data_IF_702148978846
#
_entry.id   IF_702148978846
#
_cell.length_a   1.000
_cell.length_b   1.000
_cell.length_c   1.000
_cell.angle_alpha   90.00
_cell.angle_beta   90.00
_cell.angle_gamma   90.00
#
_symmetry.space_group_name_H-M   'P 1'
#
loop_
_entity.id
_entity.type
_entity.pdbx_description
1 polymer ?
#
# COMPACT_ATOMS: atom_id res chain seq x y z
N UNK A 1 -38.62 -15.27 11.52
CA UNK A 1 -37.36 -15.32 12.09
C UNK A 1 -36.32 -14.79 11.07
N UNK A 2 -35.80 -13.72 11.92
CA UNK A 2 -35.01 -12.89 11.31
C UNK A 2 -33.61 -13.90 10.76
N UNK A 3 -33.17 -14.25 9.69
CA UNK A 3 -32.13 -15.05 9.18
C UNK A 3 -31.13 -13.73 9.91
N UNK A 4 -30.31 -14.26 11.04
CA UNK A 4 -28.78 -13.89 10.76
C UNK A 4 -27.93 -13.93 9.08
N UNK A 5 -27.89 -13.54 8.61
CA UNK A 5 -26.50 -13.27 8.10
C UNK A 5 -25.78 -13.13 8.74
N UNK A 6 -24.08 -13.49 8.61
CA UNK A 6 -23.20 -14.22 8.56
C UNK A 6 -22.64 -12.78 8.20
N UNK A 7 -22.76 -11.60 8.63
CA UNK A 7 -21.99 -10.30 8.39
C UNK A 7 -20.43 -10.57 8.60
N UNK A 8 -19.70 -11.79 8.26
CA UNK A 8 -18.44 -12.26 8.53
C UNK A 8 -18.48 -11.95 6.66
N UNK A 9 -17.82 -10.51 6.58
CA UNK A 9 -17.06 -10.32 5.54
C UNK A 9 -15.42 -10.75 5.95
N UNK A 10 -14.19 -11.50 4.93
CA UNK A 10 -13.64 -12.09 5.51
C UNK A 10 -13.28 -10.28 6.29
N UNK A 11 -12.04 -10.06 7.21
CA UNK A 11 -11.76 -8.91 8.01
C UNK A 11 -10.51 -8.53 7.74
N UNK A 12 -10.01 -9.91 6.91
CA UNK A 12 -8.70 -9.74 6.78
C UNK A 12 -8.22 -9.29 5.72
N UNK A 13 -8.86 -8.69 4.52
CA UNK A 13 -8.24 -7.87 3.34
C UNK A 13 -7.57 -6.97 3.83
N UNK A 14 -6.05 -6.88 3.72
CA UNK A 14 -4.87 -6.12 3.81
C UNK A 14 -5.05 -5.14 2.46
N UNK A 15 -4.98 -4.16 2.78
CA UNK A 15 -5.18 -2.54 1.50
C UNK A 15 -3.93 -1.83 1.95
N UNK A 16 -3.11 -1.95 1.09
CA UNK A 16 -1.91 -1.45 0.59
C UNK A 16 -1.84 -0.56 -0.05
N UNK A 17 -2.02 0.98 -0.36
CA UNK A 17 -2.06 1.84 -0.57
C UNK A 17 -0.92 2.99 -0.72
N UNK A 18 -0.45 3.13 -2.12
CA UNK A 18 0.53 3.82 -2.56
C UNK A 18 0.21 5.11 -3.07
N UNK A 19 0.53 6.27 -2.25
CA UNK A 19 0.29 7.95 -3.09
C UNK A 19 1.44 8.51 -3.50
N UNK A 20 1.38 9.22 -4.46
CA UNK A 20 2.69 9.83 -4.85
C UNK A 20 2.22 11.30 -5.40
N UNK A 21 3.11 11.94 -5.28
CA UNK A 21 2.73 13.99 -5.56
C UNK A 21 2.51 14.57 -6.86
N UNK A 22 3.37 13.44 -8.15
CA UNK A 22 3.40 13.44 -9.21
C UNK A 22 3.97 12.35 -9.65
N UNK A 23 3.73 12.12 -11.26
CA UNK A 23 4.05 10.65 -11.37
C UNK A 23 5.07 10.67 -12.53
N UNK A 24 6.36 10.11 -12.20
CA UNK A 24 7.27 10.32 -13.33
C UNK A 24 6.72 10.69 -14.30
N UNK A 25 7.72 11.45 -15.33
CA UNK A 25 7.55 11.92 -16.54
C UNK A 25 7.29 11.08 -17.70
N UNK A 26 8.01 9.92 -17.53
CA UNK A 26 7.79 8.98 -18.12
C UNK A 26 6.83 7.71 -18.44
N UNK A 27 5.96 7.89 -17.45
CA UNK A 27 4.36 7.68 -17.62
C UNK A 27 3.53 8.39 -18.10
N UNK A 28 2.72 8.21 -18.58
CA UNK A 28 1.56 8.70 -19.43
C UNK A 28 0.53 9.20 -18.58
N UNK A 29 0.24 7.67 -17.60
CA UNK A 29 -1.12 8.44 -16.84
C UNK A 29 -0.73 6.68 -15.62
N UNK A 30 -1.36 7.10 -14.55
CA UNK A 30 -1.31 6.35 -13.88
C UNK A 30 -2.00 4.47 -13.80
N UNK A 31 -2.39 4.58 -14.65
CA UNK A 31 -2.80 3.65 -15.49
C UNK A 31 -1.82 2.51 -16.34
N UNK A 32 -0.66 3.12 -16.96
CA UNK A 32 0.41 2.61 -17.33
C UNK A 32 1.33 2.25 -15.87
N UNK A 33 1.24 2.68 -14.55
CA UNK A 33 1.79 2.31 -13.71
C UNK A 33 1.03 1.14 -13.28
N UNK A 34 -0.18 1.05 -12.79
CA UNK A 34 -0.82 -0.19 -12.70
C UNK A 34 -0.29 -1.35 -13.56
N UNK A 35 -0.37 -1.63 -15.14
CA UNK A 35 -0.15 -1.85 -16.00
C UNK A 35 1.29 -3.01 -15.82
N UNK A 36 2.02 -1.90 -15.65
CA UNK A 36 3.71 -1.54 -15.57
C UNK A 36 3.90 -3.39 -14.25
N UNK A 37 2.84 -2.98 -13.14
CA UNK A 37 2.91 -3.45 -12.20
C UNK A 37 2.12 -4.71 -12.17
N UNK A 38 0.59 -5.07 -12.66
CA UNK A 38 -0.51 -6.02 -12.94
C UNK A 38 0.52 -7.28 -13.15
N UNK A 39 1.53 -7.75 -14.08
CA UNK A 39 2.41 -9.04 -14.61
C UNK A 39 2.59 -8.88 -12.92
N UNK A 40 2.99 -8.53 -12.52
CA UNK A 40 4.41 -8.63 -11.34
C UNK A 40 3.64 -8.92 -10.16
N UNK A 41 2.44 -8.02 -10.01
CA UNK A 41 2.03 -8.08 -8.76
C UNK A 41 0.60 -9.60 -9.06
N UNK A 42 0.30 -9.63 -9.88
CA UNK A 42 -0.92 -10.82 -9.94
C UNK A 42 -0.90 -12.22 -8.67
N UNK A 43 0.07 -12.61 -8.57
CA UNK A 43 -0.14 -13.43 -6.98
C UNK A 43 0.17 -13.07 -5.71
N UNK A 44 0.27 -12.25 -5.41
CA UNK A 44 0.72 -11.10 -4.28
C UNK A 44 -0.49 -9.99 -4.20
N UNK A 45 -1.11 -9.10 -4.93
CA UNK A 45 -2.10 -8.52 -4.92
C UNK A 45 -2.48 -8.16 -5.87
N UNK A 46 -3.80 -7.89 -6.13
CA UNK A 46 -4.63 -7.31 -7.18
C UNK A 46 -5.36 -5.75 -6.98
N UNK A 47 -4.80 -5.22 -7.92
CA UNK A 47 -5.41 -3.43 -8.07
C UNK A 47 -6.88 -3.53 -7.79
N UNK A 48 -7.09 -2.42 -6.43
CA UNK A 48 -8.65 -2.61 -6.06
C UNK A 48 -9.22 -1.01 -6.98
N UNK A 49 -8.02 0.01 -6.91
CA UNK A 49 -8.17 1.16 -7.03
C UNK A 49 -7.28 2.32 -7.65
N UNK A 50 -7.48 2.79 -8.53
CA UNK A 50 -6.28 3.52 -9.26
C UNK A 50 -6.98 5.24 -9.88
N UNK A 51 -6.22 6.11 -9.30
CA UNK A 51 -6.53 7.66 -9.83
C UNK A 51 -5.23 8.57 -9.78
N UNK A 52 -5.33 9.53 -9.88
CA UNK A 52 -3.94 10.45 -10.25
C UNK A 52 -3.03 11.02 -9.58
N UNK A 53 -3.28 10.04 -8.49
CA UNK A 53 -2.61 10.13 -7.08
C UNK A 53 -2.06 9.11 -6.02
N UNK A 54 -2.48 8.12 -6.42
CA UNK A 54 -3.30 7.22 -5.52
C UNK A 54 -2.97 5.65 -6.22
N UNK A 55 -2.50 4.69 -5.82
CA UNK A 55 -3.14 3.20 -6.43
C UNK A 55 -3.61 2.17 -4.80
N UNK A 56 -4.06 1.89 -4.52
CA UNK A 56 -4.68 0.70 -3.76
C UNK A 56 -4.21 -0.78 -4.50
N UNK A 57 -4.35 -1.33 -3.36
CA UNK A 57 -3.45 -2.85 -3.74
C UNK A 57 -4.28 -3.57 -2.62
N UNK A 58 -5.11 -4.49 -3.18
CA UNK A 58 -5.28 -5.90 -1.85
C UNK A 58 -4.68 -7.17 -1.97
N UNK A 59 -3.88 -6.78 -1.22
CA UNK A 59 -3.08 -7.79 -0.66
C UNK A 59 -3.84 -9.16 -0.41
N UNK A 60 -3.64 -10.60 -1.19
CA UNK A 60 -3.61 -11.97 -1.06
C UNK A 60 -2.85 -12.24 0.21
N UNK A 61 -2.03 -12.18 0.58
CA UNK A 61 -1.21 -12.83 2.01
C UNK A 61 -1.14 -11.75 2.65
N UNK A 62 -1.39 -11.44 3.57
CA UNK A 62 -1.63 -10.04 4.61
C UNK A 62 -0.48 -10.40 5.38
N UNK A 63 0.44 -11.38 5.51
CA UNK A 63 1.42 -11.66 6.59
C UNK A 63 2.58 -11.52 5.67
N UNK A 64 2.65 -11.13 4.42
CA UNK A 64 4.16 -11.02 4.14
C UNK A 64 3.62 -9.71 3.57
N UNK A 65 2.50 -8.07 3.91
CA UNK A 65 2.53 -7.24 3.42
C UNK A 65 4.08 -6.57 3.69
N UNK A 66 4.76 -6.50 4.85
CA UNK A 66 5.76 -5.97 4.59
C UNK A 66 6.87 -5.78 3.88
N UNK A 67 7.25 -7.38 3.64
CA UNK A 67 8.32 -7.46 2.82
C UNK A 67 7.32 -7.08 1.20
N UNK A 68 6.08 -7.47 1.00
CA UNK A 68 5.77 -7.25 -0.39
C UNK A 68 6.03 -5.31 -0.55
N UNK A 69 5.55 -4.69 0.77
CA UNK A 69 5.74 -2.92 0.63
C UNK A 69 7.10 -2.80 0.64
N UNK A 70 8.24 -3.68 0.81
CA UNK A 70 10.07 -3.77 0.81
C UNK A 70 10.26 -3.66 -0.88
N UNK A 71 9.65 -4.85 -1.48
CA UNK A 71 9.75 -4.98 -2.75
C UNK A 71 8.99 -3.97 -3.92
N UNK A 72 7.41 -3.75 -3.19
CA UNK A 72 7.27 -2.56 -4.35
C UNK A 72 7.97 -1.56 -3.93
N UNK A 73 8.27 -0.79 -2.91
CA UNK A 73 8.90 0.83 -2.93
C UNK A 73 10.32 0.32 -3.81
N UNK A 74 11.03 -0.92 -3.66
CA UNK A 74 12.36 -0.72 -4.68
C UNK A 74 12.08 -0.54 -5.78
N UNK A 75 10.97 -1.53 -6.11
CA UNK A 75 10.34 -1.06 -8.01
C UNK A 75 9.92 -0.07 -8.35
N UNK A 76 8.91 0.86 -7.48
CA UNK A 76 8.47 1.97 -7.55
C UNK A 76 10.31 3.16 -8.29
N UNK A 77 11.11 2.73 -6.82
CA UNK A 77 12.14 3.54 -7.17
C UNK A 77 13.22 3.38 -8.23
N UNK A 78 12.66 1.94 -8.77
CA UNK A 78 13.76 1.83 -10.39
C UNK A 78 12.62 2.69 -11.35
N UNK A 79 11.02 2.66 -11.06
CA UNK A 79 10.38 3.29 -11.86
C UNK A 79 10.71 4.98 -12.23
N UNK A 80 11.75 5.57 -11.14
CA UNK A 80 11.85 6.79 -11.13
C UNK A 80 10.74 7.25 -10.50
N UNK A 81 9.69 6.68 -9.19
CA UNK A 81 8.93 7.33 -8.55
C UNK A 81 9.55 8.29 -7.71
N UNK A 82 9.00 9.32 -7.42
CA UNK A 82 9.25 10.55 -7.10
C UNK A 82 9.86 10.06 -5.32
N UNK A 83 10.43 10.75 -4.15
CA UNK A 83 10.99 10.51 -3.30
C UNK A 83 9.92 10.28 -2.41
N UNK A 84 8.87 11.48 -2.43
CA UNK A 84 8.09 11.52 -1.31
C UNK A 84 6.47 10.81 -1.87
N UNK A 85 6.72 9.62 -2.51
CA UNK A 85 6.11 8.14 -2.47
C UNK A 85 6.16 7.52 -1.62
N UNK A 86 4.68 7.42 -0.66
CA UNK A 86 4.20 6.74 0.05
C UNK A 86 3.53 5.51 -0.05
N UNK A 87 4.26 4.40 0.52
CA UNK A 87 3.60 2.99 0.86
C UNK A 87 2.86 3.10 2.27
N UNK A 88 1.86 2.71 2.05
CA UNK A 88 0.67 2.84 3.84
C UNK A 88 0.03 1.64 3.93
N UNK A 89 0.19 0.70 4.81
CA UNK A 89 -1.39 -0.32 5.07
C UNK A 89 -1.46 -0.40 6.45
N UNK A 90 -2.67 -0.57 6.71
CA UNK A 90 -3.32 -0.66 8.26
C UNK A 90 -3.48 -2.64 8.36
N UNK A 91 -2.86 -3.06 9.65
CA UNK A 91 -3.05 -4.18 10.12
C UNK A 91 -3.33 -3.76 12.12
N UNK A 92 -3.78 -4.93 12.38
CA UNK A 92 -3.65 -5.23 13.90
C UNK A 92 -2.86 -4.34 15.18
N UNK A 93 -1.38 -4.06 14.50
CA UNK A 93 -0.41 -3.24 15.32
C UNK A 93 -0.70 -1.95 14.78
N UNK A 94 -1.71 -1.47 13.78
CA UNK A 94 -2.08 0.13 13.41
C UNK A 94 -1.62 0.29 11.87
N UNK A 95 -1.19 1.50 11.87
CA UNK A 95 -1.17 2.52 10.66
C UNK A 95 0.63 2.20 10.30
N UNK A 96 0.93 2.08 9.61
CA UNK A 96 2.28 1.59 9.00
C UNK A 96 2.24 2.26 7.50
N UNK A 97 3.20 3.24 7.26
CA UNK A 97 4.51 3.95 6.27
C UNK A 97 5.39 3.55 5.98
N UNK A 98 6.02 3.59 4.16
CA UNK A 98 7.08 3.43 3.93
C UNK A 98 7.23 4.38 2.72
N UNK A 99 8.32 4.97 2.76
CA UNK A 99 8.92 5.20 1.57
C UNK A 99 9.56 4.71 0.40
N UNK A 100 9.41 4.98 -0.89
CA UNK A 100 10.13 4.60 -2.27
C UNK A 100 11.34 4.16 -1.96
N UNK A 101 12.20 5.33 -1.52
CA UNK A 101 13.48 5.78 -1.48
C UNK A 101 14.19 4.79 -0.10
N UNK A 102 13.53 4.69 0.60
CA UNK A 102 13.94 3.61 1.78
C UNK A 102 14.50 4.81 2.72
N UNK A 103 14.60 6.18 2.82
CA UNK A 103 14.31 6.85 3.64
C UNK A 103 13.42 6.53 5.06
N UNK A 104 13.46 6.19 5.68
CA UNK A 104 12.41 5.62 7.12
C UNK A 104 12.15 7.17 7.67
N UNK A 105 10.75 7.30 7.02
CA UNK A 105 9.86 8.17 7.60
C UNK A 105 9.69 7.48 9.19
N UNK A 106 10.26 8.12 10.10
CA UNK A 106 9.80 8.23 11.18
C UNK A 106 8.24 7.40 11.68
N UNK A 107 8.04 6.46 11.61
CA UNK A 107 7.22 5.85 12.14
C UNK A 107 6.59 6.76 13.77
N UNK A 108 5.70 7.40 13.39
CA UNK A 108 5.11 8.26 14.66
C UNK A 108 4.33 7.10 15.59
N UNK A 109 5.57 6.55 16.41
CA UNK A 109 4.84 5.90 17.85
C UNK A 109 4.03 6.83 18.58
N UNK A 110 2.53 7.11 18.31
CA UNK A 110 2.02 7.72 19.41
C UNK A 110 2.58 7.13 20.74
N UNK A 111 3.13 8.16 21.14
CA UNK A 111 3.61 8.03 22.93
C UNK A 111 2.13 8.18 23.90
N UNK A 112 1.80 7.08 24.24
CA UNK A 112 1.09 6.83 24.94
C UNK A 112 1.28 7.37 26.38
N UNK A 113 0.67 9.13 26.27
CA UNK A 113 1.73 9.67 27.57
C UNK A 113 1.13 8.64 28.67
N UNK A 114 2.05 7.99 29.54
CA UNK A 114 1.71 7.66 30.88
C UNK A 114 2.15 9.10 31.60
N UNK A 115 0.40 9.53 31.71
CA UNK A 115 0.55 10.60 33.22
C UNK A 115 0.75 10.19 34.03
N UNK A 116 1.73 10.61 35.04
CA UNK A 116 2.14 10.23 36.61
C UNK A 116 1.27 9.31 37.28
#
# INVERSE_FOLDING_TARGET
MPTDLPTDLPTDVLVLDIAWPELPRDLASPEELADLLDASLWQRAGIAFVDENRLELRVHHPEDVEAFAADLADRLSLLGMPDRTYLSWRDELGVHRRSVTGRRVATARRRVGRVA
#
